data_IF_211908649011
#
_entry.id   IF_211908649011
#
_cell.length_a   1.000
_cell.length_b   1.000
_cell.length_c   1.000
_cell.angle_alpha   90.00
_cell.angle_beta   90.00
_cell.angle_gamma   90.00
#
_symmetry.space_group_name_H-M   'P 1'
#
loop_
_entity.id
_entity.type
_entity.pdbx_description
1 polymer ?
#
# COMPACT_ATOMS: atom_id res chain seq x y z
N UNK A 1 24.44 32.36 27.60
CA UNK A 1 23.49 32.08 26.13
C UNK A 1 22.32 31.16 26.58
N UNK A 2 22.57 30.21 27.89
CA UNK A 2 21.75 29.16 28.17
C UNK A 2 20.53 29.08 29.15
N UNK A 3 20.38 29.95 29.77
CA UNK A 3 19.71 30.56 30.99
C UNK A 3 18.53 30.91 30.14
N UNK A 4 18.50 31.65 29.35
CA UNK A 4 17.60 32.69 28.91
C UNK A 4 16.54 31.39 28.09
N UNK A 5 16.75 30.59 27.46
CA UNK A 5 15.99 29.52 26.88
C UNK A 5 14.63 28.54 27.42
N UNK A 6 15.95 27.88 28.43
CA UNK A 6 14.87 27.10 29.73
C UNK A 6 13.41 27.80 30.45
N UNK A 7 13.54 29.22 30.15
CA UNK A 7 12.70 30.20 30.93
C UNK A 7 11.11 30.30 30.13
N UNK A 8 11.82 30.68 28.92
CA UNK A 8 10.76 30.87 28.31
C UNK A 8 9.60 29.84 27.56
N UNK A 9 10.45 28.29 27.87
CA UNK A 9 9.28 27.08 27.29
C UNK A 9 8.72 26.94 28.57
N UNK A 10 9.08 27.07 29.80
CA UNK A 10 8.32 27.11 31.12
C UNK A 10 6.92 27.90 30.61
N UNK A 11 7.24 29.44 30.65
CA UNK A 11 6.58 30.09 30.21
C UNK A 11 5.03 29.88 29.63
N UNK A 12 5.26 29.30 28.08
CA UNK A 12 4.56 28.95 27.21
C UNK A 12 3.44 28.35 27.65
N UNK A 13 4.04 26.46 28.32
CA UNK A 13 3.22 25.49 28.36
C UNK A 13 2.34 26.04 29.89
N UNK A 14 2.82 26.89 30.60
CA UNK A 14 1.76 27.47 31.85
C UNK A 14 1.29 28.00 31.16
N UNK A 15 0.73 28.69 30.07
CA UNK A 15 -0.63 29.58 29.12
C UNK A 15 -1.19 28.57 28.53
N UNK A 16 -0.44 27.50 27.90
CA UNK A 16 -1.51 26.47 26.99
C UNK A 16 -1.88 25.46 27.98
N UNK A 17 -1.66 25.51 29.66
CA UNK A 17 -2.51 25.08 30.24
C UNK A 17 -3.91 25.75 30.79
N UNK A 18 -3.20 27.07 31.39
CA UNK A 18 -4.26 27.54 30.94
C UNK A 18 -5.53 28.15 30.20
N UNK A 19 -5.14 27.92 28.79
CA UNK A 19 -6.09 28.28 27.64
C UNK A 19 -6.49 26.31 27.85
N UNK A 20 -6.31 25.76 28.11
CA UNK A 20 -7.22 24.02 27.88
C UNK A 20 -8.31 24.31 28.96
N UNK A 21 -7.94 25.04 30.00
CA UNK A 21 -8.84 25.40 31.60
C UNK A 21 -9.84 25.97 31.00
N UNK A 22 -9.55 27.41 30.42
CA UNK A 22 -10.51 28.17 30.17
C UNK A 22 -11.90 27.72 28.93
N UNK A 23 -11.04 26.72 28.06
CA UNK A 23 -11.99 25.77 27.09
C UNK A 23 -13.15 25.15 27.91
N UNK A 24 -12.59 24.70 28.75
CA UNK A 24 -13.44 23.90 29.42
C UNK A 24 -14.32 24.46 30.80
N UNK A 25 -14.78 25.70 30.53
CA UNK A 25 -15.72 26.37 31.68
C UNK A 25 -17.07 27.10 30.99
N UNK A 26 -17.23 26.74 29.29
CA UNK A 26 -18.15 26.94 28.29
C UNK A 26 -19.10 25.94 27.91
N UNK A 27 -19.47 24.40 28.89
CA UNK A 27 -20.25 23.54 28.51
C UNK A 27 -21.06 23.89 29.62
N UNK A 28 -22.60 24.38 29.06
CA UNK A 28 -23.85 24.25 30.41
C UNK A 28 -23.85 21.95 30.12
N UNK A 29 -23.84 21.26 31.32
CA UNK A 29 -24.24 20.40 31.74
C UNK A 29 -25.37 19.31 30.86
N UNK A 30 -24.41 18.43 30.80
CA UNK A 30 -24.80 16.98 30.92
C UNK A 30 -24.22 15.48 31.10
N UNK A 31 -23.62 15.12 32.13
CA UNK A 31 -23.62 13.74 32.61
C UNK A 31 -22.28 13.37 32.78
N UNK A 32 -21.39 13.34 34.04
CA UNK A 32 -20.33 12.86 34.09
C UNK A 32 -19.69 11.78 33.41
N UNK A 33 -19.01 11.87 32.47
CA UNK A 33 -18.25 10.70 32.17
C UNK A 33 -16.66 10.84 32.65
N UNK A 34 -16.22 9.97 33.70
CA UNK A 34 -14.84 9.80 33.85
C UNK A 34 -14.14 9.33 33.55
N UNK A 35 -13.35 10.11 32.34
CA UNK A 35 -12.43 9.39 31.23
C UNK A 35 -12.02 9.58 32.24
N UNK A 36 -11.12 7.99 32.52
CA UNK A 36 -9.45 7.69 33.25
C UNK A 36 -8.52 7.67 31.80
N UNK A 37 -7.99 9.21 32.04
CA UNK A 37 -6.53 8.88 30.86
C UNK A 37 -5.76 8.20 31.56
N UNK A 38 -5.42 7.13 31.69
CA UNK A 38 -3.84 6.15 32.02
C UNK A 38 -2.81 7.73 30.96
N UNK A 39 -1.94 7.85 31.79
CA UNK A 39 -0.90 8.87 31.47
C UNK A 39 -0.69 7.38 30.84
N UNK A 40 -0.11 7.70 29.66
CA UNK A 40 1.12 7.30 28.57
C UNK A 40 2.60 7.87 28.73
N UNK A 41 3.09 6.98 29.93
CA UNK A 41 4.61 7.56 30.04
C UNK A 41 5.27 7.06 28.94
N UNK A 42 5.19 7.90 27.69
CA UNK A 42 6.38 7.74 27.23
C UNK A 42 7.88 7.52 27.86
N UNK A 43 8.21 6.16 27.67
CA UNK A 43 9.32 5.66 28.09
C UNK A 43 10.61 6.62 27.13
N UNK A 44 10.99 7.38 27.69
CA UNK A 44 12.36 8.22 27.09
C UNK A 44 13.23 6.77 27.21
N UNK A 45 14.15 6.74 26.85
CA UNK A 45 15.02 6.13 26.65
C UNK A 45 16.66 7.12 27.72
N UNK A 46 16.42 6.63 28.54
CA UNK A 46 17.78 7.39 29.60
C UNK A 46 18.90 7.17 28.34
N UNK A 47 19.46 8.55 28.81
CA UNK A 47 20.75 8.58 27.80
C UNK A 47 22.09 8.13 28.73
N UNK A 48 21.78 7.11 29.44
CA UNK A 48 22.31 6.56 30.58
C UNK A 48 23.08 5.01 30.37
N UNK A 49 22.22 4.70 29.24
CA UNK A 49 22.42 3.15 28.66
C UNK A 49 23.65 3.32 27.42
N UNK A 50 24.20 4.69 27.60
CA UNK A 50 25.00 5.02 26.89
C UNK A 50 26.95 4.11 26.64
N UNK A 51 27.04 2.87 27.04
CA UNK A 51 28.22 2.42 27.33
C UNK A 51 28.69 2.13 25.67
N UNK A 52 29.85 2.80 25.35
CA UNK A 52 30.34 2.78 24.05
C UNK A 52 30.73 1.61 23.42
N UNK A 53 30.00 0.96 21.93
CA UNK A 53 30.34 0.16 21.50
C UNK A 53 29.44 -0.04 20.19
N UNK A 54 30.65 0.85 19.47
CA UNK A 54 30.79 0.15 17.85
C UNK A 54 29.70 0.49 17.32
N UNK A 55 29.86 0.58 16.03
CA UNK A 55 28.87 0.72 14.66
C UNK A 55 28.33 -1.64 14.62
N UNK A 56 26.99 -1.42 15.52
CA UNK A 56 26.54 -2.69 15.48
C UNK A 56 25.74 -2.80 13.63
N UNK A 57 26.32 -4.23 13.01
CA UNK A 57 26.01 -4.75 12.19
C UNK A 57 25.25 -5.88 12.13
N UNK A 58 24.03 -5.48 11.16
CA UNK A 58 23.66 -6.58 10.95
C UNK A 58 23.88 -6.71 9.14
N UNK A 59 24.16 -8.07 8.91
CA UNK A 59 24.81 -8.06 7.80
C UNK A 59 23.71 -9.17 7.00
N UNK A 60 22.77 -9.37 5.93
CA UNK A 60 22.66 -10.41 5.29
C UNK A 60 22.41 -9.74 3.86
N UNK A 61 22.21 -10.99 3.32
CA UNK A 61 22.04 -11.13 1.80
C UNK A 61 21.04 -11.73 1.31
N UNK A 62 19.76 -10.90 0.57
CA UNK A 62 18.57 -11.23 0.07
C UNK A 62 18.70 -11.86 -1.25
N UNK A 63 18.26 -13.10 -1.59
CA UNK A 63 18.02 -13.30 -3.10
C UNK A 63 16.30 -13.28 -3.17
N UNK A 64 16.26 -12.78 -4.40
CA UNK A 64 15.03 -13.11 -4.99
C UNK A 64 14.98 -14.34 -5.66
N UNK A 65 13.72 -15.54 -5.81
CA UNK A 65 14.24 -16.37 -6.11
C UNK A 65 12.53 -16.11 -7.44
N UNK A 66 13.47 -15.65 -8.86
CA UNK A 66 12.31 -15.28 -9.81
C UNK A 66 12.74 -16.69 -11.14
N UNK A 67 12.06 -17.14 -11.61
CA UNK A 67 12.45 -18.16 -12.81
C UNK A 67 13.29 -19.65 -12.47
N UNK A 68 13.36 -19.85 -11.72
CA UNK A 68 14.62 -20.75 -11.48
C UNK A 68 16.08 -20.08 -11.31
N UNK A 69 16.14 -18.75 -10.26
CA UNK A 69 17.48 -18.48 -10.39
C UNK A 69 17.57 -17.49 -9.23
N UNK A 70 18.60 -17.66 -8.29
CA UNK A 70 18.53 -16.43 -6.99
C UNK A 70 19.32 -15.37 -7.92
N UNK A 71 18.86 -13.82 -7.96
CA UNK A 71 18.89 -12.56 -8.13
C UNK A 71 19.23 -11.88 -6.83
N UNK A 72 19.91 -11.24 -6.90
CA UNK A 72 19.97 -9.96 -5.30
C UNK A 72 18.78 -9.63 -5.32
N UNK A 73 18.42 -8.72 -4.42
CA UNK A 73 17.26 -8.04 -3.61
C UNK A 73 17.52 -6.93 -3.65
N UNK A 74 17.82 -5.90 -4.72
CA UNK A 74 18.63 -4.84 -5.00
C UNK A 74 17.23 -3.60 -4.40
N UNK A 75 17.26 -2.72 -3.53
CA UNK A 75 16.51 -1.75 -3.06
C UNK A 75 15.41 -2.19 -2.67
N UNK A 76 15.57 -3.39 -1.82
CA UNK A 76 14.57 -3.85 -1.17
C UNK A 76 14.76 -3.15 0.01
N UNK A 77 13.46 -2.99 0.75
CA UNK A 77 12.75 -2.22 1.87
C UNK A 77 13.14 -3.54 2.57
N UNK A 78 13.64 -4.00 4.20
CA UNK A 78 13.95 -4.77 5.19
C UNK A 78 14.22 -3.87 6.68
N UNK A 79 13.31 -4.80 7.21
CA UNK A 79 12.78 -3.76 8.88
C UNK A 79 12.59 -5.07 9.92
N UNK A 80 12.46 -4.46 11.19
CA UNK A 80 12.50 -5.44 12.04
C UNK A 80 11.35 -4.96 12.86
N UNK A 81 10.25 -5.88 12.67
CA UNK A 81 8.73 -5.28 13.88
C UNK A 81 8.58 -6.56 14.54
N UNK A 82 8.02 -6.23 16.06
CA UNK A 82 7.47 -7.37 16.86
C UNK A 82 5.72 -7.95 15.64
N UNK A 83 5.76 -7.21 14.74
CA UNK A 83 4.80 -7.97 13.85
C UNK A 83 4.67 -9.72 13.93
N UNK A 84 3.90 -10.70 13.80
CA UNK A 84 4.51 -11.80 13.52
C UNK A 84 3.49 -12.30 12.13
N UNK A 85 2.93 -11.35 11.76
CA UNK A 85 1.50 -11.75 10.56
C UNK A 85 2.31 -10.88 9.14
N UNK A 86 2.76 -11.37 8.07
CA UNK A 86 3.18 -11.02 6.68
C UNK A 86 2.11 -9.77 7.01
N UNK A 87 2.87 -8.62 6.17
CA UNK A 87 2.37 -7.57 5.76
C UNK A 87 1.76 -6.58 7.39
N UNK A 88 1.58 -7.10 8.74
CA UNK A 88 0.96 -6.51 9.51
C UNK A 88 2.01 -5.44 9.94
N UNK A 89 3.07 -5.49 9.60
CA UNK A 89 4.27 -4.47 10.33
C UNK A 89 3.97 -2.48 10.36
N UNK A 90 2.72 -2.62 8.54
CA UNK A 90 2.22 -1.60 8.11
C UNK A 90 1.49 -0.93 9.46
N UNK A 91 0.93 -1.84 10.27
CA UNK A 91 -0.04 -1.63 11.20
C UNK A 91 0.21 -1.36 12.86
N UNK A 92 1.57 -2.25 12.74
CA UNK A 92 1.94 -2.33 14.14
C UNK A 92 2.69 -0.70 14.36
N UNK A 93 2.36 -0.65 15.60
CA UNK A 93 1.91 0.64 16.48
C UNK A 93 2.26 0.92 17.61
N UNK A 94 2.46 -0.67 18.95
CA UNK A 94 2.68 -0.50 19.91
C UNK A 94 4.08 -0.84 20.21
N UNK A 95 4.61 -1.06 19.25
CA UNK A 95 6.50 -1.21 19.20
C UNK A 95 7.24 -0.75 18.34
N UNK A 96 8.79 -0.60 18.49
CA UNK A 96 9.68 0.32 17.77
C UNK A 96 9.74 -0.86 16.37
N UNK A 97 10.34 -0.10 15.52
CA UNK A 97 10.24 -0.90 14.16
C UNK A 97 11.41 0.04 13.80
N UNK A 98 12.33 -0.91 12.64
CA UNK A 98 13.54 -0.43 12.17
C UNK A 98 13.96 -0.87 10.80
N UNK A 99 14.15 0.03 9.96
CA UNK A 99 13.55 -0.14 8.55
C UNK A 99 15.35 0.26 7.46
N UNK A 100 15.46 -0.68 6.66
CA UNK A 100 16.97 0.06 5.90
C UNK A 100 16.75 -0.13 4.40
N UNK A 101 17.03 0.09 3.67
CA UNK A 101 17.04 -0.62 1.91
C UNK A 101 18.39 -1.35 1.52
N UNK A 102 18.26 -2.70 1.02
CA UNK A 102 19.38 -3.42 0.54
C UNK A 102 20.24 -2.37 -0.67
N UNK A 103 21.37 -2.43 -0.63
CA UNK A 103 22.16 -2.15 -1.56
C UNK A 103 21.83 -2.56 -3.10
N UNK A 104 23.34 -2.52 -3.88
CA UNK A 104 22.50 -2.83 -5.53
C UNK A 104 23.29 -4.18 -5.28
N UNK A 105 23.90 -4.82 -4.58
CA UNK A 105 24.21 -6.41 -4.09
C UNK A 105 23.04 -7.12 -3.22
N UNK A 106 22.29 -6.94 -2.56
CA UNK A 106 20.99 -7.40 -2.04
C UNK A 106 21.29 -7.11 -0.45
N UNK A 107 22.58 -7.08 0.01
CA UNK A 107 23.07 -7.03 0.88
C UNK A 107 22.37 -5.21 1.94
N UNK A 108 22.11 -5.74 3.30
CA UNK A 108 21.64 -4.99 4.65
C UNK A 108 22.58 -4.62 5.65
N UNK A 109 22.47 -3.81 6.66
CA UNK A 109 22.82 -3.05 7.88
C UNK A 109 22.01 -2.76 8.80
N UNK A 110 21.00 -3.07 9.65
CA UNK A 110 20.43 -2.16 10.22
C UNK A 110 21.07 -2.16 11.66
N UNK A 111 21.27 -0.91 11.88
CA UNK A 111 22.32 -0.74 13.18
C UNK A 111 21.67 -0.28 14.51
N UNK A 112 21.64 0.16 15.59
CA UNK A 112 21.23 0.29 16.75
C UNK A 112 19.82 0.02 17.44
N UNK A 113 19.62 -0.99 16.86
CA UNK A 113 18.49 -2.20 17.10
C UNK A 113 18.50 -2.01 18.68
N UNK A 114 17.00 -2.03 19.14
CA UNK A 114 16.65 -2.34 20.59
C UNK A 114 16.52 -3.56 21.17
N UNK A 115 17.30 -4.10 21.77
CA UNK A 115 17.13 -5.54 22.71
C UNK A 115 15.87 -5.66 22.75
N UNK A 116 15.30 -6.97 21.75
CA UNK A 116 14.09 -7.65 22.11
C UNK A 116 13.85 -8.82 20.83
N UNK A 117 12.73 -9.56 20.98
CA UNK A 117 12.35 -10.43 19.99
C UNK A 117 11.58 -9.67 18.44
N UNK A 118 12.41 -10.06 17.28
CA UNK A 118 10.92 -9.42 16.34
C UNK A 118 11.24 -10.09 15.42
N UNK A 119 10.12 -9.94 14.46
CA UNK A 119 10.10 -10.45 12.83
C UNK A 119 10.73 -10.07 12.08
N UNK A 120 11.66 -10.49 11.11
CA UNK A 120 11.93 -9.98 9.79
C UNK A 120 11.30 -10.07 9.04
N UNK A 121 10.57 -8.76 8.33
CA UNK A 121 9.32 -8.10 7.50
C UNK A 121 10.51 -7.53 6.30
N UNK A 122 10.17 -7.81 5.09
CA UNK A 122 10.87 -6.80 3.92
C UNK A 122 9.60 -7.30 2.44
N UNK A 123 9.52 -5.81 1.61
CA UNK A 123 9.12 -6.23 0.41
C UNK A 123 10.16 -5.45 -0.33
N UNK A 124 9.77 -5.85 -1.37
CA UNK A 124 10.91 -5.19 -2.83
C UNK A 124 10.19 -4.74 -4.18
N UNK A 125 10.87 -3.28 -4.54
CA UNK A 125 10.24 -2.75 -5.49
C UNK A 125 10.25 -3.84 -6.95
N UNK A 126 9.43 -3.88 -8.03
CA UNK A 126 8.90 -4.95 -8.86
C UNK A 126 8.56 -5.98 -8.71
N UNK A 127 8.23 -6.18 -7.23
CA UNK A 127 7.82 -7.77 -6.54
C UNK A 127 6.57 -7.47 -5.85
N UNK A 128 5.14 -7.91 -6.09
CA UNK A 128 4.55 -7.79 -5.22
C UNK A 128 4.24 -8.92 -3.80
N UNK A 129 3.82 -8.63 -3.13
CA UNK A 129 3.99 -9.14 -1.85
C UNK A 129 4.77 -8.73 -0.26
N UNK A 130 4.43 -9.57 0.52
CA UNK A 130 5.50 -9.10 1.51
C UNK A 130 6.34 -9.95 1.85
N UNK A 131 7.70 -9.80 2.45
CA UNK A 131 8.23 -11.11 3.29
C UNK A 131 8.27 -10.98 4.15
N UNK A 132 7.81 -12.28 5.02
CA UNK A 132 8.31 -12.28 6.44
C UNK A 132 9.06 -13.95 6.89
N UNK A 133 10.45 -13.61 7.60
CA UNK A 133 11.30 -14.18 8.11
C UNK A 133 10.35 -15.40 8.65
N UNK A 134 10.38 -17.12 8.74
CA UNK A 134 10.23 -18.14 9.53
C UNK A 134 10.47 -17.90 10.61
N UNK A 135 11.30 -17.61 10.94
CA UNK A 135 11.88 -17.75 12.35
C UNK A 135 12.36 -15.90 13.19
N UNK A 136 11.52 -15.88 14.85
CA UNK A 136 12.38 -14.69 14.80
C UNK A 136 13.59 -14.78 15.30
N UNK A 137 13.93 -13.15 15.14
CA UNK A 137 15.49 -12.81 15.52
C UNK A 137 15.47 -12.29 16.97
N UNK A 138 16.20 -13.10 17.82
CA UNK A 138 16.28 -12.50 19.41
C UNK A 138 17.61 -11.33 19.15
N UNK A 139 17.31 -10.40 19.57
CA UNK A 139 18.89 -9.22 20.20
C UNK A 139 18.72 -8.60 20.85
N UNK A 140 20.06 -9.04 22.01
CA UNK A 140 20.53 -8.76 23.04
C UNK A 140 21.61 -7.51 22.77
N UNK A 141 21.57 -6.77 23.86
CA UNK A 141 22.44 -5.94 24.34
C UNK A 141 24.41 -5.92 23.95
N UNK A 142 24.48 -5.20 23.20
CA UNK A 142 26.01 -5.39 22.48
C UNK A 142 26.52 -6.83 21.59
N UNK A 143 25.22 -7.43 21.10
CA UNK A 143 25.08 -8.19 20.42
C UNK A 143 25.21 -8.12 19.09
N UNK A 144 26.41 -9.36 17.79
CA UNK A 144 26.05 -8.75 16.28
C UNK A 144 25.21 -10.37 16.32
N UNK A 145 24.29 -9.97 15.29
CA UNK A 145 23.53 -11.24 14.57
C UNK A 145 23.78 -11.33 13.24
N UNK A 146 24.15 -12.61 12.55
CA UNK A 146 24.39 -12.43 11.22
C UNK A 146 23.40 -13.97 10.44
N UNK A 147 22.40 -13.42 9.90
CA UNK A 147 21.21 -14.14 9.43
C UNK A 147 21.41 -14.79 8.35
N UNK A 148 22.41 -14.82 7.36
CA UNK A 148 22.79 -15.55 6.10
C UNK A 148 22.55 -15.23 5.11
N UNK A 149 22.17 -16.06 4.08
CA UNK A 149 21.32 -15.55 3.15
C UNK A 149 19.71 -16.06 3.72
N UNK A 150 18.59 -14.49 2.94
CA UNK A 150 17.36 -14.45 3.09
C UNK A 150 17.19 -15.16 1.32
N UNK A 151 16.00 -15.92 1.11
CA UNK A 151 15.29 -16.00 -0.33
C UNK A 151 14.15 -15.74 -0.03
N UNK A 152 13.43 -14.77 -0.81
CA UNK A 152 12.38 -14.24 -1.26
C UNK A 152 11.48 -15.24 -2.51
N UNK A 153 10.73 -15.51 -2.45
CA UNK A 153 9.90 -16.20 -3.10
C UNK A 153 8.68 -15.10 -3.83
N UNK A 154 8.35 -14.69 -4.81
CA UNK A 154 7.54 -13.69 -5.01
C UNK A 154 5.63 -14.10 -5.07
N UNK A 155 4.78 -14.38 -4.73
CA UNK A 155 3.71 -14.67 -4.88
C UNK A 155 3.45 -14.49 -6.74
N UNK A 156 3.10 -16.30 -7.17
CA UNK A 156 3.16 -16.43 -8.22
C UNK A 156 2.43 -18.06 -8.22
N UNK A 157 1.18 -18.16 -8.87
CA UNK A 157 0.35 -19.78 -9.27
C UNK A 157 0.92 -20.12 -11.06
N UNK A 158 1.23 -18.97 -11.62
CA UNK A 158 1.15 -19.15 -13.16
C UNK A 158 2.01 -18.32 -13.94
N UNK A 159 2.35 -18.51 -15.48
CA UNK A 159 2.63 -17.46 -16.05
C UNK A 159 1.72 -15.99 -16.17
N UNK A 160 2.43 -15.00 -16.12
CA UNK A 160 1.71 -13.67 -16.42
C UNK A 160 0.84 -13.46 -17.90
N UNK A 161 -0.01 -13.34 -18.14
CA UNK A 161 -0.93 -13.53 -19.24
C UNK A 161 -0.49 -12.26 -19.61
N UNK A 162 -1.24 -11.21 -18.97
CA UNK A 162 -0.74 -9.48 -18.96
C UNK A 162 -0.85 -8.93 -17.39
N UNK A 163 -0.50 -7.24 -17.30
CA UNK A 163 -0.01 -6.58 -16.30
C UNK A 163 -0.30 -5.29 -16.50
N UNK A 164 -0.76 -4.68 -16.31
CA UNK A 164 -0.87 -2.97 -15.48
C UNK A 164 -0.17 -2.74 -14.36
N UNK A 165 1.01 -1.34 -14.96
CA UNK A 165 1.66 -0.89 -13.71
C UNK A 165 2.75 -1.35 -13.11
N UNK A 166 3.17 -1.40 -12.17
CA UNK A 166 4.68 -1.47 -11.68
C UNK A 166 4.37 -1.91 -9.89
N UNK A 167 4.56 -3.36 -9.37
CA UNK A 167 4.90 -3.69 -8.35
C UNK A 167 5.58 -2.55 -7.04
N UNK A 168 5.56 -1.51 -7.25
CA UNK A 168 5.93 -0.53 -5.90
C UNK A 168 5.47 0.32 -4.58
N UNK A 169 4.16 -0.02 -4.84
CA UNK A 169 3.09 -0.25 -3.82
C UNK A 169 2.66 1.36 -3.21
N UNK A 170 2.82 2.08 -5.19
CA UNK A 170 2.44 3.20 -5.25
C UNK A 170 1.25 3.67 -6.60
N UNK A 171 0.23 4.07 -6.79
CA UNK A 171 -0.55 4.54 -7.62
C UNK A 171 0.35 5.55 -8.90
N UNK A 172 1.92 5.45 -8.95
CA UNK A 172 2.78 6.28 -9.96
C UNK A 172 2.73 5.80 -11.58
N UNK A 173 2.79 6.32 -12.54
CA UNK A 173 2.80 5.78 -14.22
C UNK A 173 1.63 5.67 -14.12
N UNK A 174 0.63 6.10 -13.43
CA UNK A 174 -0.90 6.56 -14.21
C UNK A 174 -1.16 7.62 -14.49
N UNK A 175 -2.09 8.15 -15.13
CA UNK A 175 -2.67 9.35 -15.66
C UNK A 175 -3.30 10.03 -14.55
N UNK A 176 -2.48 11.29 -14.45
CA UNK A 176 -2.92 12.36 -13.45
C UNK A 176 -3.34 13.80 -14.24
N UNK A 177 -4.74 14.09 -14.00
CA UNK A 177 -5.18 14.85 -14.98
C UNK A 177 -4.49 16.37 -14.94
N UNK A 178 -4.70 16.96 -15.14
CA UNK A 178 -4.34 18.50 -15.23
C UNK A 178 -5.36 18.85 -14.20
N UNK A 179 -4.54 20.30 -13.00
CA UNK A 179 -5.39 20.97 -12.30
C UNK A 179 -6.32 21.77 -12.64
N UNK A 180 -7.49 22.27 -11.71
CA UNK A 180 -8.52 23.04 -12.58
C UNK A 180 -7.39 24.08 -12.45
N UNK A 181 -7.86 25.28 -13.20
CA UNK A 181 -7.41 26.56 -13.36
C UNK A 181 -7.03 27.39 -12.05
N UNK A 182 -8.56 27.01 -11.72
CA UNK A 182 -8.93 28.17 -10.56
C UNK A 182 -8.03 27.46 -9.26
N UNK A 183 -7.72 26.54 -9.21
CA UNK A 183 -7.17 25.66 -7.86
C UNK A 183 -5.51 25.53 -8.17
N UNK A 184 -4.73 26.09 -9.05
CA UNK A 184 -3.68 25.58 -9.44
C UNK A 184 -2.74 26.22 -7.93
N UNK A 185 -1.24 24.75 -7.70
CA UNK A 185 -0.46 24.95 -6.46
C UNK A 185 0.93 25.34 -8.39
N UNK A 186 1.25 26.36 -8.02
CA UNK A 186 2.29 26.59 -8.60
C UNK A 186 3.97 26.13 -8.50
N UNK A 187 3.84 25.10 -7.45
CA UNK A 187 4.89 24.27 -6.92
C UNK A 187 5.00 23.50 -7.95
N UNK A 188 3.54 22.69 -7.79
CA UNK A 188 3.41 21.17 -8.51
C UNK A 188 3.02 21.25 -10.26
N UNK A 189 3.65 22.59 -10.82
CA UNK A 189 2.88 22.61 -12.74
C UNK A 189 3.84 21.67 -13.32
N UNK A 190 4.89 21.79 -12.88
CA UNK A 190 6.09 21.04 -13.72
C UNK A 190 6.83 19.65 -13.01
N UNK A 191 5.94 19.87 -11.98
CA UNK A 191 6.66 18.55 -10.65
C UNK A 191 5.94 17.33 -11.34
N UNK A 192 7.44 16.45 -11.06
CA UNK A 192 6.96 14.53 -11.71
C UNK A 192 5.82 14.29 -10.18
N UNK A 193 5.76 15.21 -8.62
CA UNK A 193 4.79 15.23 -8.32
C UNK A 193 3.72 15.95 -8.52
N UNK A 194 3.04 15.92 -9.44
CA UNK A 194 1.86 16.51 -10.32
C UNK A 194 0.26 16.35 -9.77
N UNK A 195 0.43 15.07 -9.05
CA UNK A 195 -0.44 14.16 -8.08
C UNK A 195 -0.97 14.87 -6.71
N UNK A 196 0.29 16.16 -6.12
CA UNK A 196 -0.14 16.87 -5.28
C UNK A 196 -1.33 17.72 -5.57
N UNK A 197 -1.68 18.10 -6.62
CA UNK A 197 -2.51 19.24 -7.09
C UNK A 197 -3.71 19.12 -6.25
N UNK A 198 -4.72 20.20 -5.75
CA UNK A 198 -6.24 19.70 -5.14
C UNK A 198 -6.75 19.53 -5.89
N UNK A 199 -7.92 18.56 -5.38
CA UNK A 199 -9.39 18.13 -6.59
C UNK A 199 -9.07 17.49 -7.77
N UNK A 200 -7.89 17.03 -8.18
CA UNK A 200 -7.62 15.95 -9.25
C UNK A 200 -8.32 14.76 -9.19
N UNK A 201 -8.99 13.95 -7.89
CA UNK A 201 -9.51 13.01 -7.88
C UNK A 201 -11.40 13.31 -8.94
N UNK A 202 -11.79 14.54 -8.68
CA UNK A 202 -12.55 15.24 -9.10
C UNK A 202 -12.80 15.67 -10.60
N UNK A 203 -11.77 15.77 -11.12
CA UNK A 203 -11.67 16.02 -12.36
C UNK A 203 -11.57 14.49 -13.18
N UNK A 204 -11.59 13.40 -12.48
CA UNK A 204 -12.17 11.95 -12.91
C UNK A 204 -13.53 12.33 -14.12
N UNK A 205 -14.28 12.98 -13.22
CA UNK A 205 -15.64 13.51 -14.40
C UNK A 205 -15.35 14.42 -15.58
N UNK A 206 -14.57 14.68 -15.76
CA UNK A 206 -14.41 15.70 -16.77
C UNK A 206 -13.74 15.15 -17.68
N UNK A 207 -12.66 14.18 -16.95
CA UNK A 207 -12.16 12.97 -18.54
C UNK A 207 -13.18 11.82 -19.32
N UNK A 208 -13.76 11.58 -18.09
CA UNK A 208 -14.93 10.40 -18.49
C UNK A 208 -16.32 10.92 -17.81
N UNK A 209 -17.12 11.80 -18.63
CA UNK A 209 -18.50 12.51 -18.05
C UNK A 209 -19.43 11.31 -18.14
N UNK A 210 -19.64 10.57 -19.12
CA UNK A 210 -20.52 9.75 -19.61
C UNK A 210 -20.29 8.01 -19.28
N UNK A 211 -19.18 7.84 -19.45
CA UNK A 211 -18.58 6.69 -19.59
C UNK A 211 -17.54 6.54 -18.77
N UNK A 212 -17.27 5.59 -17.68
CA UNK A 212 -16.13 4.96 -17.26
C UNK A 212 -15.20 4.59 -18.03
N UNK A 213 -13.72 4.42 -17.99
CA UNK A 213 -12.64 4.24 -18.53
C UNK A 213 -12.91 2.43 -18.72
N UNK A 214 -12.44 2.75 -19.77
CA UNK A 214 -12.03 1.13 -20.39
C UNK A 214 -10.30 1.12 -20.67
N UNK A 215 -9.52 0.09 -20.43
CA UNK A 215 -8.43 -0.22 -20.75
C UNK A 215 -8.04 -1.16 -21.53
N UNK A 216 -7.77 -1.39 -22.48
CA UNK A 216 -7.80 -2.08 -23.66
C UNK A 216 -5.86 -3.30 -23.14
N UNK A 217 -5.83 -4.09 -22.89
CA UNK A 217 -4.61 -4.98 -22.88
C UNK A 217 -3.56 -5.17 -24.32
N UNK A 218 -2.47 -4.73 -24.76
CA UNK A 218 -1.73 -4.71 -25.08
C UNK A 218 -1.70 -3.00 -26.84
N UNK A 219 -2.98 -2.09 -26.45
CA UNK A 219 -3.99 -1.19 -26.80
C UNK A 219 -3.42 0.27 -26.40
N UNK A 220 -3.95 0.36 -25.26
CA UNK A 220 -3.97 1.20 -23.92
C UNK A 220 -2.73 1.31 -23.77
N UNK A 221 -2.04 2.64 -23.07
CA UNK A 221 -0.90 3.21 -21.89
C UNK A 221 -1.62 3.31 -20.81
N UNK A 222 -0.89 2.54 -19.62
CA UNK A 222 -1.32 2.73 -18.24
C UNK A 222 -1.02 4.80 -17.92
N UNK A 223 -0.04 5.24 -18.30
CA UNK A 223 0.55 6.66 -18.31
C UNK A 223 -0.91 7.47 -18.86
N UNK A 224 -1.60 7.47 -19.96
CA UNK A 224 -2.45 8.31 -20.16
C UNK A 224 -3.83 7.40 -20.29
N UNK A 225 -4.26 6.50 -20.17
CA UNK A 225 -5.37 5.92 -20.51
C UNK A 225 -5.87 5.11 -18.92
N UNK A 226 -5.26 4.55 -17.69
CA UNK A 226 -5.61 4.79 -16.87
C UNK A 226 -5.35 5.61 -15.78
N UNK A 227 -6.31 6.41 -14.99
CA UNK A 227 -6.70 7.10 -14.11
C UNK A 227 -5.85 6.71 -12.56
N UNK A 228 -5.10 7.75 -12.14
CA UNK A 228 -4.84 7.09 -11.05
C UNK A 228 -5.68 6.96 -9.51
N UNK A 229 -6.76 7.24 -9.38
CA UNK A 229 -7.58 6.89 -8.41
C UNK A 229 -8.94 6.11 -8.94
N UNK A 230 -9.56 4.76 -8.57
CA UNK A 230 -10.70 4.40 -9.26
C UNK A 230 -11.80 4.88 -7.73
N UNK A 231 -12.17 6.41 -8.29
CA UNK A 231 -12.93 7.47 -7.65
C UNK A 231 -14.69 7.31 -8.23
N UNK A 232 -15.36 7.75 -7.03
CA UNK A 232 -16.77 8.35 -7.77
C UNK A 232 -16.87 9.63 -8.67
N UNK A 233 -17.67 9.57 -9.73
CA UNK A 233 -17.86 10.20 -10.69
C UNK A 233 -19.24 10.63 -10.51
N UNK A 234 -19.09 12.53 -10.02
CA UNK A 234 -19.78 13.90 -10.07
C UNK A 234 -21.16 13.26 -11.28
N UNK A 235 -22.25 12.88 -10.60
CA UNK A 235 -23.44 13.50 -11.47
C UNK A 235 -23.47 14.83 -11.64
N UNK A 236 -24.86 14.87 -12.37
CA UNK A 236 -25.64 16.36 -13.08
C UNK A 236 -26.25 17.10 -11.73
N UNK A 237 -26.52 16.38 -10.76
CA UNK A 237 -26.93 16.76 -9.08
C UNK A 237 -25.93 16.95 -8.02
N UNK A 238 -25.36 16.94 -8.35
CA UNK A 238 -23.59 17.08 -7.75
C UNK A 238 -23.75 16.00 -6.75
N UNK A 239 -24.29 14.70 -7.24
CA UNK A 239 -24.33 13.41 -6.40
C UNK A 239 -23.17 12.68 -6.76
N UNK A 240 -21.63 12.22 -5.75
CA UNK A 240 -20.74 11.31 -6.43
C UNK A 240 -21.72 9.90 -6.43
N UNK A 241 -21.36 9.28 -7.39
CA UNK A 241 -21.54 8.36 -8.34
C UNK A 241 -20.59 7.19 -8.07
N UNK A 242 -20.64 5.52 -7.81
CA UNK A 242 -19.98 4.88 -8.16
C UNK A 242 -19.63 4.32 -9.91
N UNK A 243 -18.36 3.95 -9.80
CA UNK A 243 -17.51 3.70 -11.18
C UNK A 243 -17.20 2.53 -11.25
N UNK A 244 -17.42 2.30 -12.57
CA UNK A 244 -16.95 0.76 -12.91
C UNK A 244 -16.13 1.06 -14.07
N UNK A 245 -14.85 0.48 -14.16
CA UNK A 245 -13.86 0.55 -15.16
C UNK A 245 -13.49 -1.02 -15.62
N UNK A 246 -13.29 -0.89 -16.68
CA UNK A 246 -13.31 -1.92 -17.72
C UNK A 246 -12.19 -2.10 -18.17
N UNK A 247 -11.83 -3.55 -18.07
CA UNK A 247 -10.12 -3.83 -18.45
C UNK A 247 -10.51 -5.47 -19.55
N UNK A 248 -9.87 -4.75 -20.98
CA UNK A 248 -10.76 -5.92 -22.22
C UNK A 248 -9.03 -6.86 -22.61
N UNK A 249 -9.02 -7.51 -22.94
CA UNK A 249 -7.85 -8.60 -23.20
C UNK A 249 -8.60 -9.86 -23.96
N UNK A 250 -7.85 -10.10 -24.44
CA UNK A 250 -7.99 -11.63 -25.75
C UNK A 250 -6.93 -13.06 -25.12
N UNK A 251 -8.10 -13.45 -24.88
CA UNK A 251 -7.66 -15.43 -24.73
C UNK A 251 -7.51 -16.10 -25.95
N UNK A 252 -6.32 -16.65 -26.28
CA UNK A 252 -6.13 -17.89 -27.57
C UNK A 252 -4.96 -18.72 -27.56
N UNK A 253 -5.30 -19.78 -26.74
CA UNK A 253 -6.61 -20.49 -25.95
C UNK A 253 -7.09 -20.07 -24.62
N UNK A 254 -8.10 -20.72 -24.06
CA UNK A 254 -8.75 -20.93 -22.98
C UNK A 254 -7.85 -22.14 -22.34
N UNK A 255 -6.49 -21.75 -21.38
CA UNK A 255 -6.23 -22.94 -20.78
C UNK A 255 -7.25 -23.16 -19.51
N UNK A 256 -7.60 -24.50 -19.15
CA UNK A 256 -8.51 -25.22 -18.04
C UNK A 256 -8.05 -25.18 -17.00
N UNK A 257 -8.49 -24.64 -15.83
CA UNK A 257 -7.93 -24.33 -14.46
C UNK A 257 -8.25 -23.17 -13.99
N UNK A 258 -7.60 -22.69 -12.65
CA UNK A 258 -7.93 -21.50 -12.14
C UNK A 258 -6.78 -20.69 -12.71
N UNK A 259 -7.12 -19.26 -13.21
CA UNK A 259 -6.31 -18.31 -13.27
C UNK A 259 -6.54 -17.80 -11.97
N UNK A 260 -5.43 -17.11 -11.81
CA UNK A 260 -5.14 -15.87 -10.63
C UNK A 260 -5.33 -14.44 -11.01
N UNK A 261 -6.27 -13.43 -10.58
CA UNK A 261 -6.03 -12.39 -10.98
C UNK A 261 -5.16 -11.96 -9.32
N UNK A 262 -4.30 -11.31 -9.57
CA UNK A 262 -3.96 -10.18 -8.68
C UNK A 262 -3.98 -8.55 -8.66
N UNK A 263 -4.70 -8.12 -7.60
CA UNK A 263 -5.36 -6.64 -7.38
C UNK A 263 -4.47 -6.37 -6.04
N UNK A 264 -3.18 -5.19 -6.22
CA UNK A 264 -2.25 -4.89 -5.57
C UNK A 264 -2.67 -3.28 -5.42
N UNK A 265 -3.07 -2.94 -4.26
CA UNK A 265 -3.81 -1.80 -4.09
C UNK A 265 -2.79 -0.54 -3.03
N UNK A 266 -2.29 0.33 -4.17
CA UNK A 266 -1.25 1.37 -3.44
C UNK A 266 -2.21 1.79 -2.13
N UNK A 267 -3.59 2.27 -2.26
CA UNK A 267 -3.92 2.96 -1.04
C UNK A 267 -6.01 2.92 -1.25
N UNK A 268 -7.38 2.65 -0.41
CA UNK A 268 -8.16 2.55 -0.02
C UNK A 268 -8.84 3.64 1.03
N UNK A 269 -9.44 4.79 0.17
CA UNK A 269 -10.60 5.75 1.01
C UNK A 269 -12.08 5.14 1.11
N UNK A 270 -12.41 4.46 2.11
CA UNK A 270 -13.64 4.15 2.17
C UNK A 270 -14.17 3.54 1.61
N UNK A 271 -14.04 2.92 0.34
CA UNK A 271 -14.29 1.89 -0.27
C UNK A 271 -14.91 0.57 -0.30
N UNK A 272 -15.98 0.47 -1.51
CA UNK A 272 -15.98 -1.26 -1.66
C UNK A 272 -15.71 -1.29 -2.73
N UNK A 273 -14.85 -2.66 -3.24
CA UNK A 273 -13.81 -3.10 -4.52
C UNK A 273 -14.65 -4.36 -4.60
N UNK A 274 -15.62 -4.03 -5.94
CA UNK A 274 -15.71 -5.39 -6.58
C UNK A 274 -15.18 -5.93 -8.03
N UNK A 275 -15.20 -7.24 -8.25
CA UNK A 275 -14.52 -7.31 -9.66
C UNK A 275 -15.73 -8.69 -10.35
N UNK A 276 -15.69 -8.38 -11.44
CA UNK A 276 -16.38 -9.53 -12.28
C UNK A 276 -16.20 -9.53 -13.58
N UNK A 277 -16.43 -10.61 -14.11
CA UNK A 277 -15.41 -11.65 -15.58
C UNK A 277 -16.70 -11.27 -16.39
N UNK A 278 -16.58 -10.67 -17.77
CA UNK A 278 -17.47 -10.98 -18.45
C UNK A 278 -19.45 -10.54 -18.66
N UNK A 279 -19.41 -10.71 -17.54
CA UNK A 279 -20.91 -10.26 -17.34
C UNK A 279 -20.82 -9.30 -16.05
N UNK A 280 -21.60 -8.86 -15.26
CA UNK A 280 -21.73 -8.04 -13.91
C UNK A 280 -22.73 -8.35 -12.99
N UNK A 281 -23.08 -9.48 -13.79
CA UNK A 281 -24.60 -10.23 -12.53
C UNK A 281 -23.37 -10.67 -11.39
N UNK A 282 -24.54 -11.75 -10.53
CA UNK A 282 -23.86 -12.26 -9.34
C UNK A 282 -22.98 -13.23 -10.04
N UNK A 283 -23.61 -13.76 -11.07
CA UNK A 283 -22.86 -15.38 -10.93
C UNK A 283 -21.49 -15.04 -11.45
N UNK A 284 -21.10 -13.61 -11.73
CA UNK A 284 -20.04 -13.72 -12.29
C UNK A 284 -18.94 -12.36 -11.65
N UNK A 285 -19.11 -12.25 -10.53
CA UNK A 285 -18.94 -11.44 -9.07
C UNK A 285 -17.75 -12.69 -8.35
N UNK A 286 -16.72 -12.32 -9.21
CA UNK A 286 -15.19 -12.79 -8.60
C UNK A 286 -14.41 -12.79 -7.62
N UNK A 287 -14.91 -11.83 -7.11
CA UNK A 287 -13.94 -11.04 -5.71
C UNK A 287 -15.25 -9.52 -5.39
N UNK A 288 -14.95 -9.65 -4.01
CA UNK A 288 -15.18 -8.44 -3.34
C UNK A 288 -14.91 -8.45 -1.92
N UNK A 289 -14.16 -7.23 -1.92
CA UNK A 289 -14.29 -6.74 -0.31
C UNK A 289 -15.03 -4.89 0.05
N UNK A 290 -15.80 -5.32 1.28
CA UNK A 290 -16.23 -3.77 1.89
C UNK A 290 -15.78 -3.25 2.85
N UNK A 291 -16.21 -1.86 3.19
CA UNK A 291 -15.01 -0.88 3.46
C UNK A 291 -13.69 -1.04 3.74
N UNK A 292 -13.27 -1.30 2.44
CA UNK A 292 -11.71 -1.28 2.26
C UNK A 292 -11.60 0.26 2.48
N UNK A 293 -10.30 -0.12 3.55
CA UNK A 293 -9.52 1.26 3.53
C UNK A 293 -10.54 2.66 4.20
N UNK A 294 -9.41 3.02 5.28
CA UNK A 294 -9.88 4.32 6.29
C UNK A 294 -8.49 4.71 5.69
N UNK A 295 -7.39 5.28 4.57
CA UNK A 295 -7.12 6.17 4.33
C UNK A 295 -7.23 7.67 4.32
N UNK A 296 -6.62 8.96 3.69
CA UNK A 296 -7.09 9.77 3.34
C UNK A 296 -6.08 10.26 2.07
N UNK A 297 -5.42 8.93 1.56
CA UNK A 297 -4.30 9.63 0.23
C UNK A 297 -5.18 10.75 -0.83
N UNK A 298 -6.78 10.36 -1.05
CA UNK A 298 -7.57 11.17 -2.18
C UNK A 298 -7.70 12.21 -1.33
N UNK A 299 -7.97 12.91 -0.30
CA UNK A 299 -7.84 14.00 -0.13
C UNK A 299 -6.97 14.77 0.33
N UNK A 300 -5.23 13.92 1.00
CA UNK A 300 -4.46 14.59 0.90
C UNK A 300 -3.17 14.70 -0.39
N UNK A 301 -3.57 14.27 -1.33
CA UNK A 301 -3.51 14.01 -2.77
C UNK A 301 -2.06 13.39 -2.85
N UNK A 302 -1.82 12.22 -1.93
CA UNK A 302 -1.14 10.98 -2.36
C UNK A 302 -1.03 10.23 -3.18
N UNK A 303 -0.53 9.40 -3.51
CA UNK A 303 -0.58 8.16 -4.63
C UNK A 303 -0.48 6.77 -3.65
N UNK A 304 -0.20 7.13 -2.57
CA UNK A 304 -0.02 5.25 -1.60
C UNK A 304 -0.22 5.61 -0.24
N UNK A 305 -0.68 4.39 0.55
CA UNK A 305 -1.31 4.69 2.29
C UNK A 305 -0.77 3.31 2.50
N UNK A 306 -1.95 2.62 3.20
CA UNK A 306 -1.44 0.83 3.43
C UNK A 306 -2.01 0.05 2.11
N UNK A 307 -0.65 0.20 1.91
CA UNK A 307 -0.49 -1.49 0.85
C UNK A 307 -1.37 -2.30 1.30
N UNK A 308 -2.28 -2.88 0.37
CA UNK A 308 -2.82 -4.50 0.24
C UNK A 308 -2.68 -5.37 -0.50
N UNK A 309 -2.22 -6.88 -0.82
CA UNK A 309 -2.24 -6.98 -2.25
C UNK A 309 -3.46 -8.13 -1.70
N UNK A 310 -4.90 -8.16 -3.44
CA UNK A 310 -5.75 -9.26 -2.86
C UNK A 310 -5.31 -10.43 -4.23
N UNK A 311 -5.96 -11.52 -3.65
CA UNK A 311 -5.68 -13.00 -5.02
C UNK A 311 -6.78 -13.44 -5.06
N UNK A 312 -7.56 -13.43 -6.32
CA UNK A 312 -8.86 -13.50 -6.80
C UNK A 312 -8.34 -14.83 -7.98
N UNK A 313 -9.72 -15.95 -7.45
CA UNK A 313 -9.91 -17.33 -8.31
C UNK A 313 -10.57 -17.21 -9.16
N UNK A 314 -10.04 -17.31 -10.13
CA UNK A 314 -10.98 -16.79 -11.74
C UNK A 314 -11.37 -18.38 -12.46
N UNK A 315 -12.16 -18.81 -12.13
CA UNK A 315 -12.68 -20.43 -13.32
C UNK A 315 -12.25 -20.17 -14.57
N UNK A 316 -11.55 -21.19 -15.44
CA UNK A 316 -11.97 -20.72 -16.72
C UNK A 316 -13.19 -20.87 -17.43
N UNK A 317 -14.25 -21.61 -16.85
CA UNK A 317 -15.99 -21.50 -17.19
C UNK A 317 -16.15 -20.25 -17.39
N UNK A 318 -15.58 -19.18 -16.79
CA UNK A 318 -15.69 -17.50 -16.58
C UNK A 318 -15.21 -17.10 -18.10
N UNK A 319 -14.34 -17.79 -18.71
CA UNK A 319 -13.71 -17.17 -19.39
C UNK A 319 -13.79 -17.99 -21.24
N UNK A 320 -14.00 -17.05 -22.12
CA UNK A 320 -14.15 -17.51 -23.77
C UNK A 320 -13.01 -17.25 -24.93
N UNK A 321 -12.82 -17.85 -25.71
CA UNK A 321 -11.85 -18.09 -26.43
C UNK A 321 -11.98 -16.51 -27.17
N UNK A 322 -11.33 -15.72 -27.13
CA UNK A 322 -11.38 -14.25 -27.70
C UNK A 322 -11.02 -13.15 -26.87
N UNK A 323 -12.04 -12.50 -26.90
CA UNK A 323 -12.32 -11.12 -26.22
C UNK A 323 -13.03 -11.00 -25.12
N UNK A 324 -12.60 -11.05 -23.67
CA UNK A 324 -12.66 -11.11 -22.72
C UNK A 324 -12.95 -9.84 -21.84
N UNK A 325 -13.42 -9.42 -20.79
CA UNK A 325 -13.32 -8.23 -20.16
C UNK A 325 -13.59 -8.52 -18.52
N UNK A 326 -12.62 -7.56 -17.84
CA UNK A 326 -12.74 -7.79 -15.94
C UNK A 326 -13.89 -6.18 -15.42
N UNK A 327 -14.07 -6.00 -14.29
CA UNK A 327 -14.83 -5.42 -14.28
C UNK A 327 -14.65 -5.14 -12.49
N UNK A 328 -13.88 -3.85 -12.43
CA UNK A 328 -13.24 -2.93 -11.35
C UNK A 328 -14.36 -2.26 -10.75
N UNK A 329 -14.71 -2.59 -10.11
CA UNK A 329 -16.15 -1.60 -9.15
C UNK A 329 -15.67 -1.22 -7.88
N UNK A 330 -15.67 0.05 -7.71
CA UNK A 330 -15.73 1.10 -6.73
C UNK A 330 -17.58 1.34 -6.46
N UNK A 331 -18.18 0.72 -5.62
CA UNK A 331 -19.42 0.21 -5.78
C UNK A 331 -19.88 1.45 -4.55
N UNK A 332 -19.12 2.01 -3.47
CA UNK A 332 -19.61 2.82 -2.37
C UNK A 332 -19.24 4.30 -3.11
N UNK A 333 -20.79 4.68 -3.41
CA UNK A 333 -20.71 6.04 -3.83
C UNK A 333 -21.31 7.32 -2.74
N UNK A 334 -22.08 8.56 -3.23
CA UNK A 334 -22.30 9.49 -1.71
C UNK A 334 -21.04 10.27 -1.59
N UNK A 335 -19.71 9.84 -1.69
CA UNK A 335 -18.53 10.68 -1.18
C UNK A 335 -17.51 11.09 -2.14
N UNK A 336 -17.45 12.18 -2.11
CA UNK A 336 -16.42 12.31 -3.37
C UNK A 336 -14.52 12.20 -3.18
N UNK A 337 -14.57 11.34 -2.00
CA UNK A 337 -13.12 10.92 -1.20
C UNK A 337 -13.43 9.61 -1.48
N UNK A 338 -14.22 8.83 -1.71
CA UNK A 338 -14.71 7.63 -2.00
C UNK A 338 -13.28 7.37 -2.72
N UNK A 339 -12.55 6.16 -2.45
CA UNK A 339 -11.82 5.86 -3.66
C UNK A 339 -10.45 4.79 -3.33
N UNK A 340 -10.10 4.27 -4.49
CA UNK A 340 -8.83 3.07 -4.75
C UNK A 340 -7.73 3.36 -5.65
N UNK A 341 -6.71 3.38 -4.98
CA UNK A 341 -5.45 3.55 -5.88
C UNK A 341 -5.14 1.93 -6.23
N UNK A 342 -5.23 1.97 -7.44
CA UNK A 342 -4.25 0.37 -7.81
C UNK A 342 -2.91 0.79 -7.30
N UNK A 343 -1.77 0.05 -7.21
CA UNK A 343 -0.44 0.07 -7.43
C UNK A 343 -0.24 -1.10 -8.68
N UNK A 344 -0.97 -2.61 -8.78
CA UNK A 344 -0.50 -2.98 -9.41
C UNK A 344 -1.72 -4.24 -9.79
N UNK A 345 -2.12 -4.91 -10.60
CA UNK A 345 -3.04 -5.60 -11.82
C UNK A 345 -2.18 -6.65 -12.45
N UNK A 346 -2.60 -7.99 -12.29
CA UNK A 346 -1.96 -9.17 -12.77
C UNK A 346 -2.72 -9.85 -13.22
N UNK A 347 -3.21 -10.71 -14.63
CA UNK A 347 -3.67 -11.72 -14.57
C UNK A 347 -2.70 -12.97 -14.60
N UNK A 348 -2.71 -13.90 -14.33
CA UNK A 348 -2.00 -15.31 -14.20
C UNK A 348 -3.09 -16.29 -14.58
N UNK A 349 -2.14 -16.98 -15.83
CA UNK A 349 -3.02 -18.54 -16.20
C UNK A 349 -2.80 -19.61 -15.46
N UNK A 350 -3.10 -20.76 -15.68
CA UNK A 350 -3.47 -21.63 -14.60
C UNK A 350 -1.68 -22.76 -14.95
N UNK A 351 -1.39 -22.86 -13.54
CA UNK A 351 0.25 -23.69 -13.76
C UNK A 351 -0.01 -24.78 -14.89
N UNK A 352 0.64 -24.91 -15.54
CA UNK A 352 0.99 -26.03 -16.63
C UNK A 352 1.04 -27.68 -15.64
N UNK A 353 1.02 -28.93 -15.93
CA UNK A 353 1.55 -29.71 -15.15
C UNK A 353 3.24 -29.77 -14.62
N UNK A 354 4.39 -29.17 -15.57
CA UNK A 354 5.77 -28.97 -15.61
C UNK A 354 6.23 -28.17 -14.70
N UNK A 355 5.29 -27.32 -13.96
CA UNK A 355 5.55 -26.40 -12.92
C UNK A 355 5.49 -26.46 -11.85
N UNK A 356 4.21 -27.36 -11.51
CA UNK A 356 4.34 -27.54 -9.91
C UNK A 356 5.34 -28.41 -9.19
N UNK A 357 6.20 -29.36 -10.28
CA UNK A 357 7.74 -29.70 -9.26
C UNK A 357 8.01 -28.98 -8.91
N UNK A 358 8.22 -27.56 -9.60
CA UNK A 358 9.31 -27.01 -8.51
C UNK A 358 9.16 -25.85 -7.74
N UNK A 359 7.40 -25.67 -7.65
CA UNK A 359 7.49 -25.26 -6.26
C UNK A 359 7.11 -25.51 -5.30
N UNK A 360 7.20 -27.05 -4.74
CA UNK A 360 7.52 -28.23 -3.88
C UNK A 360 9.25 -28.20 -3.78
N UNK A 361 9.92 -27.43 -4.08
CA UNK A 361 11.82 -27.57 -3.85
C UNK A 361 11.68 -26.36 -3.25
N UNK A 362 11.23 -24.91 -3.12
CA UNK A 362 12.19 -23.77 -2.73
C UNK A 362 11.24 -23.64 -1.04
#
# INVERSE_FOLDING_TARGET
MILLFSVKFKMIWQQLKLLILVLLLFIPTVGAIVVKLASVKFFQPEENDAGCIGPKLFSCLICLYVSGSLIPAKYAYVGLSVATTEGSWQTESKDYQFWVETDYTGNFTIKNVIPGVYGLHGWIPGFPGDYLGKEHITISAGSQTQLGNLTYVPPRDGPTLWEIGSPDRTAIGYYVPDVNPMYVNKLFLNSPEKFRQYGLWDRYTDVHPQFDQTFTIGSSNPKNDWFFANVDRRGADNKYLPTTWTIKFNLNPVTTGTYKLRLAIASATRSDLKAHVNDMDIEHLVFQVLNLGTDNTVCRHGIHGLYRLFSCDISSSFLVKGDNSIFLTQARGGDALCGVLYDYVRLEAPATAERSELSTLA
#
